data_IF_639931337987
#
_entry.id   IF_639931337987
#
_cell.length_a   1.000
_cell.length_b   1.000
_cell.length_c   1.000
_cell.angle_alpha   90.00
_cell.angle_beta   90.00
_cell.angle_gamma   90.00
#
_symmetry.space_group_name_H-M   'P 1'
#
loop_
_entity.id
_entity.type
_entity.pdbx_description
1 polymer ?
#
# COMPACT_ATOMS: atom_id res chain seq x y z
N UNK A 1 3.88 -14.22 20.23
CA UNK A 1 4.03 -13.90 21.51
C UNK A 1 3.59 -13.34 22.46
N UNK A 2 3.85 -12.20 21.75
CA UNK A 2 3.40 -10.60 23.06
C UNK A 2 1.55 -10.74 22.78
N UNK A 3 0.39 -11.31 21.38
CA UNK A 3 -0.51 -12.09 21.68
C UNK A 3 -1.38 -12.77 22.80
N UNK A 4 -0.36 -13.67 23.08
CA UNK A 4 -0.77 -14.53 24.06
C UNK A 4 -0.14 -13.89 25.44
N UNK A 5 0.51 -13.13 25.88
CA UNK A 5 1.00 -12.57 27.00
C UNK A 5 0.07 -11.25 27.35
N UNK A 6 -0.58 -10.91 26.60
CA UNK A 6 -1.84 -10.23 26.88
C UNK A 6 -2.72 -9.68 26.31
N UNK A 7 -3.76 -11.10 26.16
CA UNK A 7 -4.92 -11.60 25.58
C UNK A 7 -5.51 -12.25 27.08
N UNK A 8 -6.37 -11.37 28.24
CA UNK A 8 -7.07 -11.76 29.10
C UNK A 8 -7.88 -12.98 28.60
N UNK A 9 -8.35 -13.26 27.92
CA UNK A 9 -8.75 -14.50 27.05
C UNK A 9 -8.12 -15.53 25.86
N UNK A 10 -8.04 -16.23 26.20
CA UNK A 10 -7.23 -17.62 25.79
C UNK A 10 -8.20 -17.48 24.06
N UNK A 11 -7.87 -17.22 23.05
CA UNK A 11 -8.11 -17.42 21.92
C UNK A 11 -7.14 -18.79 21.18
N UNK A 12 -8.06 -19.88 20.99
CA UNK A 12 -7.56 -21.06 20.20
C UNK A 12 -7.56 -20.53 19.03
N UNK A 13 -8.29 -19.34 18.61
CA UNK A 13 -8.15 -19.24 17.03
C UNK A 13 -6.73 -18.35 16.58
N UNK A 14 -6.40 -17.72 17.62
CA UNK A 14 -5.23 -16.70 17.74
C UNK A 14 -3.88 -17.46 17.47
N UNK A 15 -4.13 -18.69 18.48
CA UNK A 15 -2.64 -19.66 18.63
C UNK A 15 -2.61 -19.92 17.30
N UNK A 16 -3.60 -20.67 16.83
CA UNK A 16 -3.67 -21.18 15.28
C UNK A 16 -2.95 -20.16 14.48
N UNK A 17 -3.57 -19.19 14.56
CA UNK A 17 -2.95 -17.89 13.59
C UNK A 17 -1.70 -17.78 13.84
N UNK A 18 -0.61 -17.79 14.86
CA UNK A 18 0.47 -17.22 15.63
C UNK A 18 1.24 -18.59 14.69
N UNK A 19 1.00 -19.73 15.23
CA UNK A 19 1.81 -21.26 15.16
C UNK A 19 1.79 -21.31 13.29
N UNK A 20 0.79 -21.06 12.72
CA UNK A 20 0.21 -21.28 11.23
C UNK A 20 1.43 -20.17 10.50
N UNK A 21 1.21 -19.16 11.21
CA UNK A 21 2.26 -17.58 10.51
C UNK A 21 3.95 -18.02 10.74
N UNK A 22 3.91 -18.61 11.78
CA UNK A 22 5.06 -18.76 12.38
C UNK A 22 6.25 -20.23 11.63
N UNK A 23 5.59 -21.14 11.56
CA UNK A 23 5.28 -21.94 10.86
C UNK A 23 5.89 -22.26 9.47
N UNK A 24 4.62 -21.58 8.60
CA UNK A 24 5.27 -20.78 7.19
C UNK A 24 6.41 -20.25 7.35
N UNK A 25 6.62 -19.27 8.16
CA UNK A 25 8.17 -18.15 8.33
C UNK A 25 9.14 -19.28 8.31
N UNK A 26 8.89 -19.94 9.32
CA UNK A 26 10.21 -21.06 9.61
C UNK A 26 10.43 -22.29 8.32
N UNK A 27 9.29 -22.98 7.78
CA UNK A 27 9.47 -23.34 6.36
C UNK A 27 9.85 -22.84 5.81
N UNK A 28 9.58 -21.73 5.18
CA UNK A 28 10.11 -20.86 4.48
C UNK A 28 12.36 -20.31 4.35
N UNK A 29 12.00 -20.05 5.57
CA UNK A 29 13.98 -20.48 5.73
C UNK A 29 15.02 -21.43 6.19
N UNK A 30 13.77 -22.65 6.18
CA UNK A 30 14.36 -23.68 5.76
C UNK A 30 14.27 -24.57 4.86
N UNK A 31 14.07 -23.60 3.80
CA UNK A 31 13.90 -24.22 2.37
C UNK A 31 14.91 -24.13 1.45
N UNK A 32 15.44 -25.18 0.29
CA UNK A 32 16.35 -24.78 -0.55
C UNK A 32 16.03 -23.13 -0.62
N UNK A 33 17.32 -22.48 -1.54
CA UNK A 33 17.12 -21.50 -2.34
C UNK A 33 16.13 -21.67 -3.66
N UNK A 34 15.98 -22.93 -4.10
CA UNK A 34 15.33 -23.13 -5.22
C UNK A 34 13.88 -23.40 -5.06
N UNK A 35 13.62 -23.92 -3.94
CA UNK A 35 11.73 -23.81 -3.33
C UNK A 35 11.59 -22.20 -3.13
N UNK A 36 12.77 -21.47 -2.19
CA UNK A 36 12.21 -20.35 -2.20
C UNK A 36 11.60 -19.54 -3.67
N UNK A 37 12.56 -19.37 -4.51
CA UNK A 37 12.51 -18.84 -5.76
C UNK A 37 11.37 -19.02 -6.56
N UNK A 38 10.96 -20.65 -6.56
CA UNK A 38 9.77 -21.36 -6.90
C UNK A 38 8.54 -20.45 -6.66
N UNK A 39 8.54 -20.75 -5.40
CA UNK A 39 7.60 -20.06 -4.70
C UNK A 39 7.15 -18.74 -4.60
N UNK A 40 8.51 -18.08 -5.19
CA UNK A 40 8.10 -16.76 -5.17
C UNK A 40 7.70 -16.38 -6.59
N UNK A 41 7.97 -17.09 -7.19
CA UNK A 41 7.35 -16.83 -9.04
C UNK A 41 5.87 -17.71 -8.88
N UNK A 42 5.34 -18.92 -8.08
CA UNK A 42 3.90 -18.61 -7.95
C UNK A 42 3.62 -17.39 -7.33
N UNK A 43 4.00 -16.81 -6.35
CA UNK A 43 3.52 -15.42 -5.44
C UNK A 43 3.03 -13.79 -6.23
N UNK A 44 4.51 -14.50 -7.46
CA UNK A 44 4.39 -13.81 -9.11
C UNK A 44 2.99 -13.69 -9.61
N UNK A 45 2.93 -14.41 -9.75
CA UNK A 45 1.54 -15.38 -10.88
C UNK A 45 0.85 -14.84 -10.39
N UNK A 46 0.57 -15.46 -9.47
CA UNK A 46 -0.90 -15.45 -8.54
C UNK A 46 -1.35 -14.19 -8.50
N UNK A 47 -0.41 -12.93 -8.08
CA UNK A 47 -0.59 -11.57 -8.24
C UNK A 47 -0.87 -10.82 -9.45
N UNK A 48 -0.47 -11.49 -10.14
CA UNK A 48 -0.05 -10.98 -12.33
C UNK A 48 -1.78 -11.22 -11.96
N UNK A 49 -2.48 -12.82 -11.81
CA UNK A 49 -3.38 -12.89 -12.39
C UNK A 49 -4.97 -12.45 -11.20
N UNK A 50 -4.78 -11.90 -10.05
CA UNK A 50 -5.80 -11.43 -9.15
C UNK A 50 -5.85 -10.16 -9.70
N UNK A 51 -4.60 -9.41 -10.03
CA UNK A 51 -4.59 -8.08 -10.38
C UNK A 51 -5.46 -7.77 -11.79
N UNK A 52 -5.21 -8.78 -12.71
CA UNK A 52 -6.05 -8.40 -13.75
C UNK A 52 -7.21 -8.75 -13.42
N UNK A 53 -7.65 -9.58 -12.75
CA UNK A 53 -8.97 -10.01 -12.73
C UNK A 53 -9.89 -8.41 -12.20
N UNK A 54 -8.87 -8.67 -11.22
CA UNK A 54 -9.48 -6.98 -10.24
C UNK A 54 -9.54 -5.55 -10.87
N UNK A 55 -8.18 -5.37 -11.88
CA UNK A 55 -8.34 -4.23 -12.83
C UNK A 55 -9.76 -4.64 -13.88
N UNK A 56 -10.30 -5.80 -14.46
CA UNK A 56 -11.18 -6.21 -15.60
C UNK A 56 -12.48 -5.22 -14.91
N UNK A 57 -12.30 -6.24 -13.73
CA UNK A 57 -13.56 -5.74 -12.59
C UNK A 57 -13.64 -3.96 -12.30
N UNK A 58 -12.87 -3.54 -11.92
CA UNK A 58 -12.67 -1.89 -11.82
C UNK A 58 -12.86 -1.11 -12.76
N UNK A 59 -12.59 -1.72 -14.10
CA UNK A 59 -12.43 -0.93 -15.43
C UNK A 59 -13.87 -1.38 -15.65
N UNK A 60 -14.86 -1.83 -15.37
CA UNK A 60 -16.25 -2.44 -15.89
C UNK A 60 -17.43 -1.52 -14.94
N UNK A 61 -16.22 -0.86 -13.27
CA UNK A 61 -17.30 -0.45 -12.02
C UNK A 61 -16.79 1.13 -13.10
N UNK A 62 -15.95 1.59 -13.34
CA UNK A 62 -15.78 3.23 -13.87
C UNK A 62 -16.31 3.09 -15.16
N UNK A 63 -16.61 1.90 -15.91
CA UNK A 63 -17.39 2.50 -17.49
C UNK A 63 -19.05 2.02 -16.98
N UNK A 64 -19.64 2.45 -15.46
CA UNK A 64 -20.83 2.42 -15.28
C UNK A 64 -21.69 0.88 -15.46
N UNK A 65 -20.98 -0.29 -15.56
CA UNK A 65 -21.73 -1.53 -15.20
C UNK A 65 -21.99 -1.35 -14.25
N UNK A 66 -23.58 -2.01 -13.92
CA UNK A 66 -24.16 -2.23 -12.97
C UNK A 66 -23.05 -3.55 -12.09
N UNK A 67 -22.59 -3.54 -11.02
CA UNK A 67 -21.54 -4.54 -10.30
C UNK A 67 -22.83 -5.11 -9.45
N UNK A 68 -22.71 -6.34 -8.57
CA UNK A 68 -23.42 -6.86 -7.69
C UNK A 68 -22.11 -6.24 -6.54
N UNK A 69 -22.55 -5.62 -5.17
CA UNK A 69 -21.59 -5.14 -4.20
C UNK A 69 -22.52 -5.26 -2.68
N UNK A 70 -21.57 -4.59 -1.84
CA UNK A 70 -21.84 -5.31 -0.31
C UNK A 70 -21.09 -4.06 0.39
N UNK A 71 -21.59 -3.73 1.45
CA UNK A 71 -20.50 -2.82 2.44
C UNK A 71 -20.46 -3.28 3.12
N UNK A 72 -18.99 -3.45 3.44
CA UNK A 72 -18.39 -3.92 5.21
C UNK A 72 -17.39 -2.78 5.88
N UNK A 73 -17.91 -3.12 6.63
CA UNK A 73 -17.21 -2.23 7.51
C UNK A 73 -17.97 -1.64 8.69
N UNK A 74 -17.35 -1.49 10.14
CA UNK A 74 -17.91 -1.41 11.57
C UNK A 74 -18.23 -0.28 12.22
N UNK A 75 -17.11 0.94 10.97
CA UNK A 75 -17.59 2.21 11.92
C UNK A 75 -17.59 3.01 10.24
N UNK A 76 -18.46 4.68 10.22
CA UNK A 76 -18.33 5.47 9.42
C UNK A 76 -17.01 5.50 8.35
N UNK A 77 -16.04 5.23 9.07
CA UNK A 77 -14.55 6.09 8.31
C UNK A 77 -13.67 4.33 7.53
N UNK A 78 -14.57 3.45 8.19
CA UNK A 78 -13.49 2.03 7.79
C UNK A 78 -14.70 0.91 6.76
N UNK A 79 -15.63 1.95 6.07
CA UNK A 79 -16.17 1.59 5.00
C UNK A 79 -15.65 0.90 3.89
N UNK A 80 -15.82 -0.37 3.20
CA UNK A 80 -15.44 -0.78 2.60
C UNK A 80 -16.46 -1.17 1.43
N UNK A 81 -16.14 -1.16 0.04
CA UNK A 81 -17.61 -1.28 -0.72
C UNK A 81 -16.92 -2.34 -1.67
N UNK A 82 -17.06 -3.94 -1.49
CA UNK A 82 -16.97 -4.59 -2.15
C UNK A 82 -17.33 -5.40 -3.06
N UNK A 83 -17.05 -5.64 -4.10
CA UNK A 83 -17.20 -6.01 -5.73
C UNK A 83 -16.73 -7.32 -5.41
N UNK A 84 -16.88 -8.07 -5.05
CA UNK A 84 -16.52 -9.95 -5.41
C UNK A 84 -15.05 -9.57 -6.68
N UNK A 85 -14.75 -8.94 -7.05
CA UNK A 85 -13.76 -8.93 -7.75
C UNK A 85 -12.52 -7.92 -7.59
N UNK A 86 -12.85 -7.11 -6.85
CA UNK A 86 -12.19 -5.91 -5.65
C UNK A 86 -12.91 -5.30 -5.43
N UNK A 87 -12.28 -4.63 -4.41
CA UNK A 87 -12.54 -3.65 -3.11
C UNK A 87 -12.06 -2.14 -3.43
N UNK A 88 -13.18 -1.40 -3.00
CA UNK A 88 -13.13 0.10 -3.07
C UNK A 88 -12.90 0.38 -1.79
N UNK A 89 -12.44 1.57 -1.27
CA UNK A 89 -12.46 2.50 -0.10
C UNK A 89 -13.28 3.27 0.30
N UNK A 90 -14.02 3.78 1.29
CA UNK A 90 -15.30 4.62 1.34
C UNK A 90 -16.92 4.40 0.59
N UNK A 91 -17.17 4.97 0.36
CA UNK A 91 -18.43 4.90 -0.43
C UNK A 91 -18.16 5.92 -1.93
N UNK A 92 -18.37 4.55 -2.50
CA UNK A 92 -17.60 5.19 -4.53
C UNK A 92 -18.33 6.30 -4.78
N UNK A 93 -19.54 7.22 -4.62
CA UNK A 93 -20.85 7.83 -4.99
C UNK A 93 -19.70 9.50 -4.55
N UNK A 94 -18.92 9.43 -3.35
CA UNK A 94 -18.19 10.23 -2.77
C UNK A 94 -16.99 10.44 -3.52
N UNK A 95 -16.43 10.08 -4.27
CA UNK A 95 -15.19 9.63 -5.12
C UNK A 95 -15.15 10.17 -6.19
N UNK A 96 -14.63 11.19 -6.67
CA UNK A 96 -14.21 11.60 -8.46
C UNK A 96 -13.90 10.46 -8.59
N UNK A 97 -12.70 9.86 -8.42
CA UNK A 97 -12.26 8.92 -9.06
C UNK A 97 -11.24 7.75 -8.31
N UNK A 98 -12.66 6.69 -7.47
CA UNK A 98 -11.89 5.90 -6.85
C UNK A 98 -10.83 5.15 -7.22
N UNK A 99 -9.21 5.19 -6.23
CA UNK A 99 -8.25 4.18 -6.33
C UNK A 99 -8.41 3.08 -6.28
N UNK A 100 -7.73 2.08 -7.25
CA UNK A 100 -7.86 1.01 -7.52
C UNK A 100 -6.88 0.06 -6.48
N UNK A 101 -7.67 -0.71 -5.32
CA UNK A 101 -7.23 -1.18 -4.24
C UNK A 101 -7.11 -3.17 -5.20
N UNK A 102 -7.50 -3.64 -5.88
CA UNK A 102 -7.66 -4.61 -6.03
C UNK A 102 -8.55 -5.34 -5.08
N UNK A 103 -8.03 -6.69 -4.58
CA UNK A 103 -8.62 -7.65 -3.25
C UNK A 103 -8.39 -6.79 -2.34
N UNK A 104 -7.43 -6.51 -2.12
CA UNK A 104 -6.52 -5.61 -1.34
C UNK A 104 -7.54 -4.45 0.26
N UNK A 105 -7.40 -4.33 1.21
CA UNK A 105 -8.48 -3.44 1.70
C UNK A 105 -7.87 -2.15 1.32
N UNK A 106 -6.73 -1.70 1.56
CA UNK A 106 -6.12 -0.32 0.84
C UNK A 106 -5.13 -0.54 -0.32
N UNK A 107 -5.51 0.88 -1.31
CA UNK A 107 -5.17 0.82 -2.39
C UNK A 107 -3.23 1.06 -2.29
N UNK A 108 -2.59 1.21 -0.97
CA UNK A 108 -1.19 1.32 -0.65
C UNK A 108 -0.67 -0.26 -0.39
N UNK A 109 -1.36 -1.06 0.33
CA UNK A 109 -1.00 -2.74 -0.04
C UNK A 109 -0.40 -2.93 -1.56
N UNK A 110 -1.87 -2.52 -1.96
CA UNK A 110 -2.01 -3.30 -3.43
C UNK A 110 -0.60 -2.62 -4.21
N UNK A 111 -0.27 -1.23 -4.28
CA UNK A 111 0.70 -0.37 -4.67
C UNK A 111 1.90 -0.81 -4.31
N UNK A 112 2.43 -1.07 -3.21
CA UNK A 112 3.45 -2.10 -2.51
C UNK A 112 4.12 -2.82 -2.98
N UNK A 113 3.27 -3.87 -2.98
CA UNK A 113 3.38 -5.73 -3.27
C UNK A 113 3.49 -5.45 -4.63
N UNK A 114 2.67 -5.15 -5.59
CA UNK A 114 3.03 -4.88 -7.30
C UNK A 114 4.58 -4.27 -7.49
N UNK A 115 4.98 -3.55 -6.76
CA UNK A 115 6.02 -2.74 -6.75
C UNK A 115 7.08 -3.95 -6.29
N UNK A 116 7.05 -4.09 -5.42
CA UNK A 116 8.11 -5.46 -4.34
C UNK A 116 8.33 -6.50 -5.67
N UNK A 117 7.46 -6.63 -6.22
CA UNK A 117 7.18 -8.05 -6.95
C UNK A 117 7.78 -7.78 -8.67
N UNK A 118 7.49 -6.23 -9.25
CA UNK A 118 7.99 -5.96 -10.49
C UNK A 118 9.83 -5.89 -9.96
N UNK A 119 10.28 -5.07 -9.02
CA UNK A 119 11.88 -5.50 -8.52
C UNK A 119 11.82 -6.86 -8.81
N UNK A 120 11.67 -7.84 -8.20
CA UNK A 120 11.75 -9.48 -8.28
C UNK A 120 12.13 -9.69 -9.63
N UNK A 121 11.00 -9.00 -10.65
CA UNK A 121 10.82 -9.28 -11.95
C UNK A 121 11.85 -8.81 -12.72
N UNK A 122 12.50 -7.63 -11.69
CA UNK A 122 13.47 -6.90 -12.62
C UNK A 122 12.92 -5.78 -13.80
N UNK A 123 12.65 -5.58 -13.38
CA UNK A 123 11.09 -4.44 -14.11
C UNK A 123 11.19 -4.83 -15.63
N UNK A 124 10.88 -5.97 -15.97
CA UNK A 124 11.09 -6.90 -17.38
C UNK A 124 9.84 -6.52 -18.29
N UNK A 125 9.42 -4.76 -18.17
CA UNK A 125 7.84 -5.07 -19.20
C UNK A 125 7.64 -6.26 -20.29
N UNK A 126 8.63 -6.36 -20.87
CA UNK A 126 8.26 -7.58 -21.82
C UNK A 126 7.34 -8.62 -21.78
N UNK A 127 7.22 -8.58 -20.46
CA UNK A 127 6.28 -9.50 -19.92
C UNK A 127 5.07 -9.08 -19.36
N UNK A 128 4.28 -9.68 -19.96
CA UNK A 128 2.55 -8.86 -20.37
C UNK A 128 2.23 -8.71 -18.82
N UNK A 129 2.54 -9.93 -18.07
CA UNK A 129 2.23 -10.09 -16.55
C UNK A 129 2.94 -8.68 -15.67
N UNK A 130 4.02 -8.55 -16.20
CA UNK A 130 4.49 -7.27 -15.42
C UNK A 130 3.91 -5.88 -15.64
N UNK A 131 3.31 -6.05 -17.10
CA UNK A 131 2.33 -4.52 -17.21
C UNK A 131 1.32 -4.83 -16.60
N UNK A 132 0.61 -5.73 -15.97
CA UNK A 132 -0.53 -5.60 -15.11
C UNK A 132 0.01 -5.17 -13.42
N UNK A 133 1.38 -5.37 -13.02
CA UNK A 133 1.74 -5.21 -12.00
C UNK A 133 1.80 -4.02 -11.50
N UNK A 134 2.77 -3.47 -12.79
CA UNK A 134 2.78 -1.51 -13.30
C UNK A 134 1.32 -0.65 -13.54
N UNK A 135 0.35 -1.34 -13.72
CA UNK A 135 -0.80 -0.88 -14.04
C UNK A 135 -1.42 -0.87 -12.42
N UNK A 136 -1.31 -1.77 -11.46
CA UNK A 136 -1.47 -1.95 -10.60
C UNK A 136 -1.08 -0.56 -9.65
N UNK A 137 0.31 -0.26 -9.62
CA UNK A 137 0.99 0.57 -9.03
C UNK A 137 0.20 1.87 -9.86
N UNK A 138 0.31 1.93 -10.76
CA UNK A 138 0.00 3.41 -10.93
C UNK A 138 -1.37 3.73 -10.70
N UNK A 139 -2.53 2.56 -10.76
CA UNK A 139 -4.04 3.27 -10.44
C UNK A 139 -4.14 2.98 -8.83
N UNK A 140 -3.23 2.85 -7.93
CA UNK A 140 -3.15 2.31 -6.85
C UNK A 140 -3.38 4.02 -5.78
N UNK A 141 -2.69 5.05 -6.77
CA UNK A 141 -2.34 6.57 -6.50
C UNK A 141 -1.89 6.42 -5.13
N UNK A 142 -0.94 5.49 -4.97
CA UNK A 142 -0.23 5.32 -3.60
C UNK A 142 1.22 6.36 -3.86
N UNK A 143 1.09 7.41 -3.03
CA UNK A 143 2.43 8.06 -3.06
C UNK A 143 3.75 7.12 -2.53
N UNK A 144 3.65 6.35 -1.26
CA UNK A 144 4.25 5.15 -0.87
C UNK A 144 5.23 4.15 -2.00
N UNK A 145 4.05 3.84 -2.76
CA UNK A 145 4.31 2.96 -3.79
C UNK A 145 4.51 4.04 -5.40
N UNK A 146 4.77 4.94 -5.39
CA UNK A 146 5.52 5.87 -6.57
C UNK A 146 6.45 6.03 -6.32
N UNK A 147 6.73 6.16 -4.63
CA UNK A 147 8.61 6.55 -3.92
C UNK A 147 9.04 5.78 -4.61
N UNK A 148 8.68 3.92 -4.07
CA UNK A 148 9.42 2.90 -4.37
C UNK A 148 9.61 2.54 -5.64
N UNK A 149 8.70 2.86 -6.66
CA UNK A 149 8.51 3.00 -8.32
C UNK A 149 9.58 3.72 -8.68
N UNK A 150 9.84 4.58 -8.20
CA UNK A 150 10.67 5.69 -9.01
C UNK A 150 11.85 5.21 -8.16
N UNK A 151 12.39 4.92 -6.96
CA UNK A 151 13.57 4.19 -6.33
C UNK A 151 14.17 3.61 -6.81
N UNK A 152 13.16 2.03 -7.08
CA UNK A 152 13.42 1.02 -7.78
C UNK A 152 14.21 0.85 -9.44
N UNK A 153 13.05 2.21 -10.14
CA UNK A 153 13.69 2.20 -11.57
C UNK A 153 15.25 2.95 -12.05
N UNK A 154 15.01 3.83 -10.35
CA UNK A 154 17.09 4.54 -10.33
C UNK A 154 17.58 3.60 -10.14
N UNK A 155 17.45 3.05 -9.15
CA UNK A 155 18.39 1.95 -8.65
C UNK A 155 18.71 0.62 -9.84
N UNK A 156 17.61 0.30 -10.46
CA UNK A 156 17.95 -0.68 -11.68
C UNK A 156 18.62 -0.26 -12.56
N UNK A 157 18.41 1.18 -12.97
CA UNK A 157 18.95 1.88 -14.11
C UNK A 157 20.52 1.87 -13.95
N UNK A 158 20.55 2.70 -12.56
CA UNK A 158 22.32 2.74 -12.28
C UNK A 158 23.09 1.49 -12.19
N UNK A 159 22.52 0.56 -11.49
CA UNK A 159 23.38 -1.31 -11.57
C UNK A 159 23.06 -1.44 -12.90
N UNK A 160 22.61 -1.30 -13.77
CA UNK A 160 22.40 -2.42 -14.93
C UNK A 160 22.66 -1.84 -16.32
N UNK A 161 23.08 0.13 -15.99
CA UNK A 161 23.69 0.64 -17.55
C UNK A 161 24.89 1.11 -17.30
N UNK A 162 25.61 1.62 -18.06
CA UNK A 162 26.88 2.15 -18.40
C UNK A 162 27.06 3.33 -17.54
N UNK A 163 26.09 4.13 -18.54
CA UNK A 163 25.53 4.93 -18.00
C UNK A 163 24.31 5.41 -16.94
N UNK A 164 24.27 4.91 -15.98
CA UNK A 164 22.78 5.17 -15.08
C UNK A 164 22.67 6.48 -14.55
N UNK A 165 24.29 6.79 -14.53
CA UNK A 165 23.70 7.98 -13.76
C UNK A 165 23.49 8.86 -14.60
N UNK A 166 23.49 8.76 -16.02
CA UNK A 166 22.79 10.06 -17.21
C UNK A 166 21.01 10.05 -16.93
N UNK A 167 20.93 8.62 -17.09
CA UNK A 167 19.45 8.35 -17.35
C UNK A 167 19.03 8.44 -16.10
N UNK A 168 19.54 8.85 -14.53
CA UNK A 168 18.48 8.61 -13.60
C UNK A 168 18.36 10.10 -13.66
N UNK A 169 19.37 11.35 -14.12
CA UNK A 169 19.64 12.60 -14.08
C UNK A 169 18.53 12.94 -14.96
N UNK A 170 18.08 12.52 -16.24
CA UNK A 170 17.32 13.15 -16.96
C UNK A 170 15.65 12.44 -16.76
N UNK A 171 15.98 11.17 -15.67
CA UNK A 171 14.30 10.80 -15.43
C UNK A 171 14.20 11.67 -14.23
N UNK A 172 14.76 12.28 -13.70
CA UNK A 172 14.93 13.11 -12.46
C UNK A 172 14.21 14.44 -12.58
N UNK A 173 14.85 14.94 -14.11
CA UNK A 173 14.17 16.01 -14.14
C UNK A 173 13.39 15.87 -15.07
N UNK A 174 12.90 14.78 -15.91
CA UNK A 174 11.56 14.68 -16.49
C UNK A 174 10.48 15.04 -14.86
N UNK A 175 11.11 14.35 -14.24
CA UNK A 175 9.71 14.34 -12.54
C UNK A 175 9.60 15.67 -12.47
N UNK A 176 11.00 16.58 -12.02
CA UNK A 176 10.94 18.06 -11.53
C UNK A 176 10.09 18.59 -12.62
N UNK A 177 10.67 18.34 -14.25
CA UNK A 177 9.16 19.18 -15.53
C UNK A 177 7.78 18.79 -15.04
N UNK A 178 7.33 17.75 -14.80
CA UNK A 178 5.75 17.07 -14.42
C UNK A 178 5.50 17.76 -13.15
N UNK A 179 6.29 17.99 -12.59
CA UNK A 179 5.93 18.49 -11.00
C UNK A 179 5.35 19.83 -11.46
N UNK A 180 6.38 20.70 -12.13
CA UNK A 180 6.60 22.47 -12.47
C UNK A 180 5.40 22.26 -12.84
N UNK A 181 4.81 22.01 -14.06
CA UNK A 181 3.52 21.37 -14.99
C UNK A 181 2.28 21.72 -14.52
N UNK A 182 2.50 20.51 -13.53
CA UNK A 182 1.32 20.01 -12.45
C UNK A 182 0.91 21.33 -11.63
N UNK A 183 1.65 22.27 -11.12
CA UNK A 183 1.40 23.51 -10.09
C UNK A 183 1.21 24.19 -10.70
N UNK A 184 1.33 24.60 -11.62
CA UNK A 184 1.38 25.63 -13.27
C UNK A 184 -0.14 25.93 -13.55
N UNK A 185 -0.15 24.33 -13.53
CA UNK A 185 -1.71 24.18 -15.05
C UNK A 185 -2.90 24.07 -13.70
N UNK A 186 -3.88 24.84 -14.30
CA UNK A 186 -5.01 25.35 -13.73
C UNK A 186 -5.08 25.58 -12.25
N UNK A 187 -3.73 26.83 -12.14
CA UNK A 187 -3.14 27.23 -10.91
C UNK A 187 -3.10 26.33 -9.85
N UNK A 188 -2.90 25.14 -10.28
CA UNK A 188 -2.67 24.36 -9.32
C UNK A 188 -3.92 23.27 -9.22
N UNK A 189 -5.12 23.46 -9.40
CA UNK A 189 -6.57 22.86 -8.95
C UNK A 189 -6.58 21.62 -9.64
N UNK A 190 -5.88 20.38 -9.90
CA UNK A 190 -5.77 19.54 -10.88
C UNK A 190 -5.60 18.66 -9.88
N UNK A 191 -6.20 18.03 -10.58
CA UNK A 191 -6.08 15.82 -9.95
C UNK A 191 -4.47 15.60 -8.98
N UNK A 192 -3.98 15.74 -10.27
CA UNK A 192 -2.26 15.23 -9.66
C UNK A 192 -1.69 16.09 -8.88
N UNK A 193 -1.53 17.18 -8.72
CA UNK A 193 -1.47 18.35 -7.73
C UNK A 193 -2.04 18.25 -6.06
N UNK A 194 -3.14 17.89 -6.54
CA UNK A 194 -4.21 17.54 -5.05
C UNK A 194 -3.65 16.18 -4.42
N UNK A 195 -3.65 15.66 -4.82
CA UNK A 195 -3.37 13.48 -4.70
C UNK A 195 -2.00 13.35 -4.72
N UNK A 196 -0.87 13.96 -5.02
CA UNK A 196 0.54 13.13 -5.42
C UNK A 196 1.22 14.95 -4.48
N UNK A 197 1.43 15.83 -5.25
CA UNK A 197 2.61 17.08 -5.01
C UNK A 197 2.31 17.67 -3.65
N UNK A 198 0.51 18.24 -3.41
CA UNK A 198 0.40 19.04 -2.17
C UNK A 198 0.32 17.90 -1.13
N UNK A 199 0.61 16.60 -1.42
CA UNK A 199 0.95 16.20 -0.09
C UNK A 199 2.02 15.78 0.76
N UNK A 200 3.07 16.34 -0.35
CA UNK A 200 4.57 16.26 -0.52
C UNK A 200 5.28 17.93 0.22
N UNK A 201 4.27 18.77 0.41
CA UNK A 201 4.75 19.71 0.99
C UNK A 201 4.68 19.60 2.53
N UNK A 202 5.90 20.39 2.96
CA UNK A 202 5.93 20.85 4.43
C UNK A 202 5.60 21.49 5.03
N UNK A 203 4.62 22.14 5.58
CA UNK A 203 4.05 23.59 6.47
C UNK A 203 4.01 23.00 7.76
N UNK A 204 4.84 24.48 8.64
CA UNK A 204 5.51 24.40 9.96
C UNK A 204 6.15 23.10 10.40
N UNK A 205 6.91 22.24 9.05
CA UNK A 205 7.69 21.33 9.79
C UNK A 205 6.68 20.03 9.69
N UNK A 206 5.45 19.54 9.01
CA UNK A 206 4.92 18.68 8.90
C UNK A 206 4.48 18.03 7.68
N UNK A 207 4.74 17.31 7.20
CA UNK A 207 4.25 16.50 5.77
C UNK A 207 2.72 16.98 5.79
N UNK A 208 1.97 17.88 5.20
CA UNK A 208 0.62 17.89 4.52
C UNK A 208 -0.22 16.46 4.18
N UNK A 209 0.47 15.91 3.79
CA UNK A 209 -0.20 14.09 3.76
C UNK A 209 -0.34 13.29 4.99
N UNK A 210 0.71 14.00 6.03
CA UNK A 210 0.68 12.89 7.69
C UNK A 210 -0.24 12.55 8.17
N UNK A 211 -1.62 13.36 7.49
CA UNK A 211 -2.91 13.74 8.31
C UNK A 211 -3.35 12.27 9.16
N UNK A 212 -2.46 11.47 8.97
CA UNK A 212 -2.81 9.84 9.62
C UNK A 212 -2.79 10.04 11.07
N UNK A 213 -2.39 10.89 11.65
CA UNK A 213 -2.20 11.07 12.88
C UNK A 213 -2.49 12.14 13.77
N UNK A 214 -3.88 11.90 14.83
CA UNK A 214 -4.76 13.63 15.71
C UNK A 214 -3.59 13.73 16.54
N UNK A 215 -3.77 15.23 16.84
CA UNK A 215 -3.00 15.59 17.96
C UNK A 215 -3.66 14.45 19.24
N UNK A 216 -4.30 13.92 19.11
CA UNK A 216 -4.14 13.25 20.87
C UNK A 216 -3.51 11.57 20.53
N UNK A 217 -3.44 11.42 19.03
CA UNK A 217 -2.89 10.07 19.00
C UNK A 217 -1.34 10.10 19.65
N UNK A 218 -0.87 11.70 18.72
CA UNK A 218 0.59 12.31 19.12
C UNK A 218 0.81 12.20 20.47
N UNK A 219 -0.05 12.95 21.13
CA UNK A 219 0.49 13.21 22.13
C UNK A 219 0.49 11.87 23.45
N UNK A 220 -0.31 11.03 22.77
CA UNK A 220 -0.23 9.34 23.59
C UNK A 220 0.94 8.95 23.36
N UNK A 221 1.51 8.56 21.77
CA UNK A 221 2.84 8.07 21.84
C UNK A 221 3.32 8.62 22.20
N UNK A 222 3.98 10.02 22.34
CA UNK A 222 4.90 10.70 22.67
C UNK A 222 5.24 10.42 24.57
N UNK A 223 3.87 10.13 25.46
CA UNK A 223 3.59 9.74 26.67
C UNK A 223 4.35 7.72 26.10
N UNK A 224 3.64 7.55 25.22
CA UNK A 224 3.89 5.67 25.40
C UNK A 224 5.77 5.43 25.01
N UNK A 225 6.41 6.37 24.23
CA UNK A 225 7.38 6.57 23.97
C UNK A 225 8.69 6.60 24.76
N UNK A 226 8.29 6.99 26.31
CA UNK A 226 8.73 7.65 27.20
C UNK A 226 8.51 6.54 28.93
N UNK A 227 7.77 5.93 28.50
CA UNK A 227 7.01 4.85 29.53
C UNK A 227 7.78 3.51 29.76
N UNK A 228 7.65 3.03 30.58
CA UNK A 228 8.02 1.46 30.74
C UNK A 228 7.05 0.50 29.89
N UNK A 229 5.90 0.95 29.17
CA UNK A 229 5.47 0.00 28.63
C UNK A 229 5.53 -0.31 26.72
N UNK A 230 7.11 0.79 26.54
CA UNK A 230 7.44 0.60 25.40
C UNK A 230 8.17 -0.63 24.84
N UNK A 231 8.45 -1.51 26.08
CA UNK A 231 9.13 -3.01 26.15
C UNK A 231 7.91 -4.02 26.21
N UNK A 232 6.62 -4.19 26.60
CA UNK A 232 5.59 -4.77 26.95
C UNK A 232 4.22 -4.27 26.12
N UNK A 233 4.50 -3.33 25.61
CA UNK A 233 3.18 -2.42 25.21
C UNK A 233 1.84 -2.40 26.14
N UNK A 234 0.81 -1.66 25.92
CA UNK A 234 0.09 -1.46 26.92
C UNK A 234 -1.18 -2.62 27.04
N UNK A 235 -1.40 -3.77 26.43
CA UNK A 235 -2.66 -4.57 25.92
C UNK A 235 -3.39 -4.18 25.20
N UNK A 236 -4.05 -5.20 24.30
CA UNK A 236 -5.11 -4.84 23.63
C UNK A 236 -6.33 -3.95 24.44
N UNK A 237 -7.02 -4.48 25.33
CA UNK A 237 -7.69 -3.94 25.62
C UNK A 237 -7.83 -2.30 26.21
N UNK A 238 -6.41 -2.29 26.98
CA UNK A 238 -6.44 -0.60 27.01
C UNK A 238 -6.21 0.47 25.80
N UNK A 239 -6.03 -0.44 24.61
CA UNK A 239 -6.13 0.08 23.17
C UNK A 239 -7.43 0.71 23.21
N UNK A 240 -7.97 -0.31 23.04
CA UNK A 240 -9.64 -0.38 22.76
C UNK A 240 -10.14 0.25 23.66
N UNK A 241 -10.30 0.29 24.84
CA UNK A 241 -11.14 0.86 25.69
C UNK A 241 -11.31 2.10 25.79
N UNK A 242 -10.16 3.39 25.40
CA UNK A 242 -10.29 4.24 24.94
C UNK A 242 -10.19 5.23 23.46
N UNK A 243 -10.93 4.45 22.65
CA UNK A 243 -11.53 5.09 21.32
C UNK A 243 -10.21 5.68 20.60
N UNK A 244 -8.76 5.19 20.60
CA UNK A 244 -8.40 5.04 19.82
C UNK A 244 -8.29 4.46 18.12
N UNK A 245 -9.50 5.18 17.32
CA UNK A 245 -9.48 5.25 15.92
C UNK A 245 -8.56 6.14 15.54
N UNK A 246 -7.11 5.87 14.79
CA UNK A 246 -6.52 6.34 14.04
C UNK A 246 -7.38 6.30 12.87
N UNK A 247 -8.08 7.81 12.79
CA UNK A 247 -8.84 8.12 11.26
C UNK A 247 -7.73 8.59 10.22
#
# INVERSE_FOLDING_TARGET
LYEILTISEFNILSLFTIFTSLWCSVFLILSDYSTQVRLLRYVVKATQILVAISLVGWLLYLSNVPLPHYYSGTDAYYIHTVYYLFILNGIPELQIMPRFAGMFLEPGHLGTICCLLLYVEGFNLRKKGNIILLLGVLFSLSLAAYGLLIGGVALYIFYNTKRGMIYVTVFSLFIAVVWIISINYNSGENYLNKRIFERLIFEDGEMMGANRTTDFFQTRFDRYVVSSDIWFGVGRDAFDAKGTSTT
#
